data_IF_827420864369
#
_entry.id   IF_827420864369
#
_cell.length_a   1.000
_cell.length_b   1.000
_cell.length_c   1.000
_cell.angle_alpha   90.00
_cell.angle_beta   90.00
_cell.angle_gamma   90.00
#
_symmetry.space_group_name_H-M   'P 1'
#
loop_
_entity.id
_entity.type
_entity.pdbx_description
1 polymer ?
#
# COMPACT_ATOMS: atom_id res chain seq x y z
N UNK A 1 -18.78 7.77 -1.64
CA UNK A 1 -17.67 7.38 -0.07
C UNK A 1 -16.47 7.77 -0.48
N UNK A 2 -16.08 7.65 0.37
CA UNK A 2 -14.37 7.94 0.85
C UNK A 2 -13.38 6.77 -0.06
N UNK A 3 -13.96 5.83 0.07
CA UNK A 3 -13.66 4.36 -0.78
C UNK A 3 -13.37 4.64 -2.11
N UNK A 4 -14.49 5.08 -2.48
CA UNK A 4 -14.42 5.27 -4.42
C UNK A 4 -13.50 6.39 -4.97
N UNK A 5 -13.21 6.79 -3.99
CA UNK A 5 -12.00 8.23 -3.77
C UNK A 5 -10.63 7.49 -3.63
N UNK A 6 -10.38 6.74 -3.12
CA UNK A 6 -9.05 5.59 -2.35
C UNK A 6 -8.18 6.29 -3.14
N UNK A 7 -8.01 5.59 -4.38
CA UNK A 7 -6.40 5.97 -5.70
C UNK A 7 -6.48 7.49 -5.18
N UNK A 8 -7.05 8.54 -5.55
CA UNK A 8 -6.74 9.95 -5.21
C UNK A 8 -5.87 10.31 -4.07
N UNK A 9 -5.55 9.66 -3.10
CA UNK A 9 -4.98 9.74 -1.84
C UNK A 9 -4.11 9.31 -1.53
N UNK A 10 -3.29 8.75 -3.12
CA UNK A 10 -1.68 7.85 -3.04
C UNK A 10 -1.31 9.05 -3.21
N UNK A 11 0.12 8.62 -2.40
CA UNK A 11 1.02 9.83 -2.72
C UNK A 11 1.76 9.31 -4.11
N UNK A 12 2.18 11.03 -4.83
CA UNK A 12 2.38 11.02 -6.22
C UNK A 12 3.65 9.82 -6.99
N UNK A 13 3.12 10.20 -8.05
CA UNK A 13 3.80 8.43 -8.64
C UNK A 13 3.49 7.10 -8.14
N UNK A 14 3.21 7.11 -7.22
CA UNK A 14 1.80 5.48 -7.02
C UNK A 14 0.63 5.77 -7.82
N UNK A 15 0.19 5.14 -8.09
CA UNK A 15 -1.25 4.52 -8.65
C UNK A 15 -2.03 3.46 -7.99
N UNK A 16 -3.07 3.19 -8.08
CA UNK A 16 -4.25 2.14 -7.80
C UNK A 16 -4.94 2.66 -8.94
N UNK A 17 -4.77 1.17 -9.22
CA UNK A 17 -6.13 0.57 -10.48
C UNK A 17 -7.17 0.34 -9.79
N UNK A 18 -8.55 0.70 -9.51
CA UNK A 18 -9.36 -0.09 -9.03
C UNK A 18 -10.29 -1.00 -9.92
N UNK A 19 -10.20 -2.44 -9.46
CA UNK A 19 -11.49 -3.02 -10.26
C UNK A 19 -12.38 -2.11 -10.89
N UNK A 20 -12.78 -2.64 -11.60
CA UNK A 20 -13.83 -1.98 -12.80
C UNK A 20 -15.58 -1.90 -11.99
N UNK A 21 -15.92 -3.34 -11.09
CA UNK A 21 -16.77 -3.54 -10.43
C UNK A 21 -16.52 -2.91 -9.33
N UNK A 22 -15.80 -2.10 -8.67
CA UNK A 22 -15.87 -1.49 -7.34
C UNK A 22 -14.96 -2.35 -6.56
N UNK A 23 -14.90 -1.67 -5.28
CA UNK A 23 -13.88 -2.48 -4.17
C UNK A 23 -14.76 -3.57 -3.68
N UNK A 24 -15.21 -4.67 -3.97
CA UNK A 24 -15.73 -5.92 -4.27
C UNK A 24 -14.96 -6.95 -3.36
N UNK A 25 -15.49 -8.08 -2.49
CA UNK A 25 -14.89 -8.96 -2.23
C UNK A 25 -14.46 -10.14 -3.79
N UNK A 26 -13.38 -10.84 -3.31
CA UNK A 26 -12.72 -11.22 -4.90
C UNK A 26 -12.10 -10.47 -5.82
N UNK A 27 -12.76 -9.07 -6.14
CA UNK A 27 -11.57 -8.09 -7.02
C UNK A 27 -10.65 -7.88 -7.03
N UNK A 28 -9.85 -7.77 -7.98
CA UNK A 28 -8.51 -7.49 -8.48
C UNK A 28 -7.92 -6.27 -8.76
N UNK A 29 -7.23 -5.01 -7.70
CA UNK A 29 -6.81 -3.93 -8.00
C UNK A 29 -5.23 -4.27 -8.63
N UNK A 30 -4.77 -3.65 -9.80
CA UNK A 30 -3.26 -3.34 -9.95
C UNK A 30 -3.01 -1.98 -9.02
N UNK A 31 -1.64 -2.29 -8.68
CA UNK A 31 -0.71 -1.44 -8.26
C UNK A 31 0.41 -1.17 -9.07
N UNK A 32 0.69 0.13 -9.30
CA UNK A 32 2.05 0.68 -9.59
C UNK A 32 2.71 1.38 -8.97
N UNK A 33 3.79 0.92 -8.31
CA UNK A 33 4.76 2.19 -7.17
C UNK A 33 5.88 2.20 -7.38
N UNK A 34 6.05 3.50 -7.20
CA UNK A 34 7.64 4.07 -7.37
C UNK A 34 8.61 3.57 -6.43
N UNK A 35 9.54 3.06 -6.70
CA UNK A 35 10.17 2.36 -5.70
C UNK A 35 11.71 3.15 -6.29
N UNK A 36 12.70 2.79 -4.87
CA UNK A 36 13.65 3.53 -4.93
C UNK A 36 14.71 3.31 -6.62
N UNK A 37 15.54 3.71 -6.89
CA UNK A 37 16.05 3.49 -8.17
C UNK A 37 15.76 4.04 -9.28
N UNK A 38 14.15 4.68 -9.30
CA UNK A 38 13.40 5.10 -10.15
C UNK A 38 13.11 4.09 -11.11
N UNK A 39 12.98 2.76 -10.39
CA UNK A 39 12.16 1.60 -11.13
C UNK A 39 10.88 1.78 -10.42
N UNK A 40 10.00 1.42 -11.82
CA UNK A 40 8.31 0.90 -11.56
C UNK A 40 8.13 -0.62 -11.20
N UNK A 41 7.26 -0.88 -9.83
CA UNK A 41 7.32 -2.23 -9.42
C UNK A 41 5.61 -2.15 -9.97
N UNK A 42 5.26 -2.97 -10.97
CA UNK A 42 3.73 -3.36 -10.82
C UNK A 42 3.30 -4.67 -10.27
N UNK A 43 2.83 -4.21 -9.19
CA UNK A 43 1.81 -5.52 -8.44
C UNK A 43 0.16 -5.69 -8.51
N UNK A 44 -0.11 -6.87 -7.66
CA UNK A 44 -1.59 -7.05 -7.47
C UNK A 44 -2.18 -6.94 -6.46
N UNK A 45 -3.35 -6.37 -5.84
CA UNK A 45 -3.98 -6.89 -4.72
C UNK A 45 -5.42 -7.29 -4.45
N UNK A 46 -5.67 -8.50 -4.18
CA UNK A 46 -6.57 -8.36 -3.44
C UNK A 46 -7.82 -8.36 -3.15
N UNK A 47 -9.13 -7.68 -2.86
CA UNK A 47 -9.82 -7.75 -1.96
C UNK A 47 -10.74 -9.03 -1.20
N UNK A 48 -9.69 -9.03 -0.20
CA UNK A 48 -10.25 -10.18 0.91
C UNK A 48 -11.77 -9.69 1.67
N UNK A 49 -12.29 -8.23 1.81
CA UNK A 49 -13.57 -8.16 2.91
C UNK A 49 -14.11 -6.80 1.98
N UNK A 50 -15.33 -6.03 2.10
CA UNK A 50 -16.19 -4.58 1.77
C UNK A 50 -17.04 -5.02 2.72
N UNK A 51 -17.32 -3.36 3.15
CA UNK A 51 -18.57 -2.92 3.67
C UNK A 51 -19.00 -1.99 3.36
N UNK A 52 -19.63 -1.00 4.29
CA UNK A 52 -19.82 0.33 4.54
C UNK A 52 -18.57 0.72 4.59
N UNK A 53 -18.01 0.48 5.68
CA UNK A 53 -17.11 1.43 6.81
C UNK A 53 -15.90 1.14 6.52
N UNK A 54 -15.43 -0.05 6.03
CA UNK A 54 -14.09 -0.47 5.52
C UNK A 54 -14.15 -1.98 4.15
N UNK A 55 -12.85 -2.06 4.35
CA UNK A 55 -12.23 -3.15 3.51
C UNK A 55 -10.73 -3.23 3.57
N UNK A 56 -10.58 -4.76 3.15
CA UNK A 56 -9.16 -5.24 3.10
C UNK A 56 -8.51 -5.66 2.17
N UNK A 57 -7.41 -5.48 1.80
CA UNK A 57 -6.83 -5.76 0.88
C UNK A 57 -5.45 -6.49 1.10
N UNK A 58 -5.64 -8.08 0.25
CA UNK A 58 -4.49 -8.69 0.32
C UNK A 58 -3.33 -8.66 -0.64
N UNK A 59 -2.15 -8.89 -0.24
CA UNK A 59 -1.05 -9.40 -1.52
C UNK A 59 -0.59 -10.51 -2.02
N UNK A 60 -0.93 -10.59 -3.45
CA UNK A 60 -0.78 -11.89 -4.08
C UNK A 60 0.70 -11.96 -3.86
N UNK A 61 0.92 -13.82 -4.61
CA UNK A 61 2.43 -13.72 -4.51
C UNK A 61 2.89 -12.88 -5.36
N UNK A 62 4.35 -12.94 -4.77
CA UNK A 62 5.55 -12.29 -5.65
C UNK A 62 5.45 -10.33 -5.83
N UNK A 63 4.34 -9.86 -4.59
CA UNK A 63 4.15 -9.01 -3.99
C UNK A 63 5.14 -8.11 -3.11
N UNK A 64 5.91 -6.82 -2.81
CA UNK A 64 6.95 -6.74 -1.96
C UNK A 64 6.48 -7.55 -0.32
N UNK A 65 4.61 -7.15 0.14
CA UNK A 65 4.77 -7.46 1.38
C UNK A 65 4.08 -8.93 1.11
N UNK A 66 4.10 -9.66 2.31
CA UNK A 66 2.89 -10.78 2.47
C UNK A 66 2.21 -10.53 3.54
N UNK A 67 0.60 -10.44 3.44
CA UNK A 67 -0.44 -10.13 4.37
C UNK A 67 -1.25 -9.32 3.84
N UNK A 68 -1.90 -8.40 4.88
CA UNK A 68 -3.18 -8.05 4.31
C UNK A 68 -3.01 -6.18 4.75
N UNK A 69 -3.75 -5.63 4.70
CA UNK A 69 -4.27 -4.29 4.54
C UNK A 69 -5.68 -3.65 5.16
N UNK A 70 -6.01 -3.46 6.20
CA UNK A 70 -7.54 -3.35 6.88
C UNK A 70 -7.76 -1.98 6.32
N UNK A 71 -8.34 -0.69 5.27
CA UNK A 71 -9.18 0.26 5.70
C UNK A 71 -10.23 0.85 6.57
N UNK A 72 -10.37 1.31 7.50
CA UNK A 72 -11.95 1.27 7.69
C UNK A 72 -11.99 2.96 8.67
N UNK A 73 -13.14 3.08 8.71
CA UNK A 73 -13.69 4.47 9.34
C UNK A 73 -14.29 4.14 10.62
N UNK A 74 -14.50 4.35 11.33
CA UNK A 74 -15.41 3.97 12.87
C UNK A 74 -15.48 5.13 13.80
N UNK A 75 -16.95 5.21 14.67
CA UNK A 75 -17.13 6.36 15.19
C UNK A 75 -16.49 6.31 16.81
N UNK A 76 -15.39 7.27 17.52
CA UNK A 76 -14.79 7.77 18.75
C UNK A 76 -15.12 8.79 19.43
N UNK A 77 -16.47 8.48 19.84
CA UNK A 77 -16.95 9.61 20.51
C UNK A 77 -17.88 10.53 19.66
N UNK A 78 -17.15 11.61 19.61
CA UNK A 78 -17.53 12.75 18.75
C UNK A 78 -16.47 12.92 17.67
N UNK A 79 -15.76 11.84 17.38
CA UNK A 79 -14.87 12.01 16.33
C UNK A 79 -15.11 10.84 15.35
N UNK A 80 -14.93 10.85 13.97
CA UNK A 80 -14.35 9.82 13.36
C UNK A 80 -13.11 9.26 12.87
N UNK A 81 -12.99 7.92 13.29
CA UNK A 81 -11.12 7.66 12.88
C UNK A 81 -11.17 6.93 11.90
N UNK A 82 -10.25 7.55 10.71
CA UNK A 82 -9.98 6.63 9.85
C UNK A 82 -8.65 5.81 10.00
N UNK A 83 -8.24 4.78 9.56
CA UNK A 83 -7.58 3.96 10.08
C UNK A 83 -7.20 2.98 8.66
N UNK A 84 -5.51 2.84 8.78
CA UNK A 84 -5.16 1.39 7.78
C UNK A 84 -4.32 0.96 9.09
N UNK A 85 -4.77 -0.70 9.26
CA UNK A 85 -4.11 -1.18 9.74
C UNK A 85 -3.65 -2.32 8.98
N UNK A 86 -2.16 -2.61 9.17
CA UNK A 86 -1.43 -3.02 8.49
C UNK A 86 -0.87 -4.50 8.74
N UNK A 87 -1.36 -5.84 8.75
CA UNK A 87 -0.15 -6.45 9.00
C UNK A 87 0.58 -7.41 7.65
N UNK A 88 1.72 -7.62 7.99
CA UNK A 88 2.38 -7.47 7.00
C UNK A 88 4.24 -8.45 7.80
N UNK A 89 4.55 -8.95 6.38
CA UNK A 89 6.14 -9.12 6.40
C UNK A 89 6.62 -9.25 4.72
N UNK A 90 8.01 -9.02 5.01
CA UNK A 90 8.82 -9.63 3.84
C UNK A 90 8.22 -11.07 3.43
N UNK A 91 8.12 -10.91 1.46
CA UNK A 91 7.81 -11.84 0.75
C UNK A 91 9.11 -12.88 0.51
N UNK A 92 10.16 -12.21 0.91
CA UNK A 92 11.14 -13.08 0.04
C UNK A 92 12.45 -11.77 0.75
N UNK A 93 13.98 -12.79 0.62
CA UNK A 93 14.83 -11.98 1.62
C UNK A 93 15.10 -10.83 0.54
N UNK A 94 15.03 -10.44 -0.97
CA UNK A 94 15.67 -9.36 -1.31
C UNK A 94 14.64 -8.48 -0.75
N UNK A 95 13.33 -8.28 -0.43
CA UNK A 95 12.27 -7.71 0.15
C UNK A 95 12.30 -7.20 1.53
N UNK A 96 12.74 -8.70 2.59
CA UNK A 96 13.22 -8.40 3.66
C UNK A 96 14.78 -7.82 4.21
N UNK A 97 15.61 -7.78 3.10
CA UNK A 97 16.62 -6.22 3.22
C UNK A 97 16.14 -5.04 2.95
N UNK A 98 15.18 -4.80 2.02
CA UNK A 98 14.83 -3.92 1.60
C UNK A 98 14.14 -2.77 2.87
N UNK A 99 12.84 -3.91 3.12
CA UNK A 99 12.36 -3.61 4.71
C UNK A 99 13.07 -2.92 5.63
N UNK A 100 14.31 -3.84 5.87
CA UNK A 100 14.75 -3.64 6.94
C UNK A 100 15.74 -2.51 6.81
N UNK A 101 16.34 -2.45 5.60
CA UNK A 101 16.93 -1.02 5.25
C UNK A 101 16.04 0.22 5.36
N UNK A 102 15.14 0.44 4.59
CA UNK A 102 14.03 1.73 4.88
C UNK A 102 13.21 1.33 4.32
N UNK A 103 12.50 0.23 3.70
CA UNK A 103 11.09 0.39 3.47
C UNK A 103 9.89 0.06 4.49
N UNK A 104 10.20 -0.46 5.97
CA UNK A 104 9.08 0.16 6.54
C UNK A 104 9.09 1.76 7.05
N UNK A 105 9.83 2.29 7.03
CA UNK A 105 9.96 3.47 7.14
C UNK A 105 9.04 4.47 6.11
N UNK A 106 9.07 4.03 4.78
CA UNK A 106 8.63 4.81 3.75
C UNK A 106 6.96 3.92 3.34
N UNK A 107 6.99 2.85 4.01
CA UNK A 107 5.29 2.24 4.40
C UNK A 107 4.32 3.08 5.22
N UNK A 108 5.00 3.76 6.28
CA UNK A 108 4.33 4.18 7.16
C UNK A 108 4.22 5.60 6.38
N UNK A 109 5.62 6.10 6.27
CA UNK A 109 5.24 7.58 5.09
C UNK A 109 3.77 7.60 4.53
N UNK A 110 4.14 6.47 3.76
CA UNK A 110 2.82 6.30 2.56
C UNK A 110 1.50 6.52 3.11
N UNK A 111 1.32 5.12 4.13
CA UNK A 111 -0.15 5.27 4.91
C UNK A 111 -0.62 6.40 5.78
N UNK A 112 0.20 6.92 6.29
CA UNK A 112 0.51 8.57 6.61
C UNK A 112 0.11 9.86 5.94
N UNK A 113 0.65 9.83 4.51
CA UNK A 113 0.11 10.65 3.61
C UNK A 113 -1.57 10.55 3.43
N UNK A 114 -1.80 8.60 3.16
CA UNK A 114 -3.14 8.43 2.64
C UNK A 114 -4.06 9.07 3.51
N UNK A 115 -3.48 8.84 4.61
CA UNK A 115 -4.94 9.04 5.83
C UNK A 115 -4.72 10.59 5.99
N UNK A 116 -4.16 11.40 5.69
CA UNK A 116 -3.33 12.68 5.88
C UNK A 116 -4.56 13.76 4.55
N UNK A 117 -4.24 13.00 3.06
CA UNK A 117 -5.75 13.16 2.51
C UNK A 117 -7.06 13.06 2.66
N UNK A 118 -7.34 11.98 3.40
CA UNK A 118 -8.62 11.21 3.56
C UNK A 118 -8.93 12.70 4.74
N UNK A 119 -8.46 13.06 5.70
CA UNK A 119 -8.65 13.99 6.65
C UNK A 119 -8.91 14.93 5.85
N UNK A 120 -8.28 15.96 5.10
CA UNK A 120 -8.27 16.63 4.38
C UNK A 120 -9.43 16.58 3.17
N UNK A 121 -9.63 15.66 2.48
CA UNK A 121 -10.90 15.62 2.24
C UNK A 121 -12.38 15.77 2.80
N UNK A 122 -12.05 15.73 3.99
CA UNK A 122 -13.50 15.45 5.04
C UNK A 122 -13.16 16.81 5.67
N UNK A 123 -11.95 17.92 5.29
CA UNK A 123 -12.21 19.33 5.80
C UNK A 123 -11.48 19.18 6.83
N UNK A 124 -10.40 18.14 7.59
CA UNK A 124 -9.94 18.07 8.46
C UNK A 124 -8.13 18.17 8.42
N UNK A 125 -7.88 18.99 7.82
CA UNK A 125 -6.55 18.89 7.63
C UNK A 125 -5.10 18.85 8.64
N UNK A 126 -5.76 19.42 9.91
CA UNK A 126 -4.86 19.66 11.14
C UNK A 126 -5.07 18.36 11.66
N UNK A 127 -5.83 17.23 11.46
CA UNK A 127 -6.02 15.77 12.21
C UNK A 127 -4.63 15.24 12.67
N UNK A 128 -4.97 14.78 14.06
CA UNK A 128 -3.90 13.85 14.15
C UNK A 128 -3.74 12.93 13.86
N UNK A 129 -1.99 12.25 13.14
CA UNK A 129 -1.72 10.79 12.66
C UNK A 129 -1.09 10.33 13.81
N UNK A 130 -1.66 9.31 14.16
CA UNK A 130 -0.96 8.28 14.91
C UNK A 130 -0.94 7.02 14.41
N UNK A 131 1.03 6.68 14.62
CA UNK A 131 1.32 5.41 14.17
C UNK A 131 1.99 4.52 14.97
N UNK A 132 1.21 3.41 15.15
CA UNK A 132 1.62 2.05 16.01
C UNK A 132 1.94 1.11 15.75
N UNK A 133 3.68 0.64 15.84
CA UNK A 133 4.50 -0.59 15.14
C UNK A 133 4.65 -1.48 16.21
N UNK A 134 4.39 -2.53 15.99
CA UNK A 134 4.82 -3.65 16.90
C UNK A 134 5.04 -5.11 16.08
N UNK A 135 5.92 -5.34 16.77
CA UNK A 135 6.80 -6.52 15.70
C UNK A 135 6.13 -7.87 16.03
N UNK A 136 5.19 -8.87 15.30
CA UNK A 136 4.86 -10.26 15.55
C UNK A 136 5.75 -11.13 15.71
N UNK A 137 6.32 -10.86 14.80
CA UNK A 137 7.71 -12.30 14.77
C UNK A 137 8.56 -11.80 14.05
N UNK A 138 9.64 -12.00 14.74
CA UNK A 138 11.42 -11.18 14.81
C UNK A 138 12.41 -12.36 13.65
N UNK A 139 11.63 -13.53 13.39
CA UNK A 139 12.37 -14.55 12.72
C UNK A 139 12.40 -14.22 11.13
N UNK A 140 13.55 -14.30 11.14
CA UNK A 140 13.73 -14.14 9.53
C UNK A 140 13.69 -15.43 8.83
N UNK A 141 13.47 -15.29 7.10
CA UNK A 141 12.67 -16.57 6.77
C UNK A 141 13.93 -17.00 5.54
N UNK A 142 15.06 -16.46 5.89
CA UNK A 142 16.23 -16.91 4.62
C UNK A 142 16.46 -18.42 4.30
N UNK A 143 15.90 -19.29 5.30
CA UNK A 143 16.28 -20.87 4.24
C UNK A 143 14.68 -20.85 3.58
N UNK A 144 13.92 -19.92 3.33
CA UNK A 144 12.97 -19.94 2.20
C UNK A 144 13.38 -18.99 0.71
N UNK A 145 14.96 -18.82 0.55
CA UNK A 145 15.45 -18.19 -0.69
C UNK A 145 14.87 -18.47 -1.88
N UNK A 146 14.37 -19.44 -1.96
CA UNK A 146 13.79 -19.80 -3.28
C UNK A 146 12.64 -18.54 -3.47
N UNK A 147 11.82 -18.21 -2.89
CA UNK A 147 11.30 -17.38 -2.63
C UNK A 147 11.22 -16.35 -3.63
N UNK A 148 12.58 -16.11 -3.75
CA UNK A 148 12.96 -14.71 -4.95
C UNK A 148 12.56 -15.10 -6.17
N UNK A 149 12.49 -16.18 -6.62
CA UNK A 149 11.98 -16.79 -8.21
C UNK A 149 10.32 -15.97 -8.17
N UNK A 150 9.58 -15.96 -7.63
CA UNK A 150 8.80 -15.18 -7.53
C UNK A 150 8.28 -13.57 -7.38
N UNK A 151 9.64 -13.09 -7.31
CA UNK A 151 9.61 -11.91 -6.42
C UNK A 151 9.16 -11.10 -7.74
N UNK A 152 8.30 -9.57 -7.53
CA UNK A 152 8.14 -8.97 -8.01
C UNK A 152 9.20 -7.82 -8.99
N UNK A 153 9.91 -7.96 -7.71
CA UNK A 153 11.52 -7.42 -7.64
C UNK A 153 12.40 -7.84 -9.17
N UNK A 154 12.02 -8.93 -9.93
CA UNK A 154 13.12 -9.60 -10.91
C UNK A 154 12.05 -8.73 -11.96
N UNK A 155 10.62 -8.73 -12.02
CA UNK A 155 10.06 -8.46 -13.21
C UNK A 155 10.21 -7.13 -13.08
N UNK A 156 10.38 -6.21 -12.27
CA UNK A 156 10.53 -4.77 -12.55
C UNK A 156 11.24 -4.20 -13.42
N UNK A 157 10.71 -2.97 -14.19
CA UNK A 157 11.15 -2.40 -15.30
C UNK A 157 11.80 -1.32 -14.49
N UNK A 158 12.99 -0.36 -15.54
CA UNK A 158 13.84 0.73 -15.37
C UNK A 158 12.10 1.95 -15.09
N UNK A 159 11.98 2.41 -14.88
CA UNK A 159 11.07 3.54 -15.78
C UNK A 159 11.12 4.39 -16.41
N UNK A 160 10.39 4.22 -17.66
CA UNK A 160 10.59 5.01 -19.22
C UNK A 160 10.82 6.61 -18.60
N UNK A 161 11.89 7.10 -18.87
CA UNK A 161 11.78 8.64 -18.28
C UNK A 161 10.82 9.22 -19.05
N UNK A 162 9.54 10.00 -19.36
CA UNK A 162 8.72 10.70 -19.92
C UNK A 162 8.98 11.84 -19.47
N UNK A 163 9.70 11.91 -20.99
CA UNK A 163 10.36 13.22 -21.73
C UNK A 163 8.99 14.26 -21.43
N UNK A 164 9.09 15.41 -20.34
CA UNK A 164 8.45 16.13 -20.46
C UNK A 164 7.50 17.09 -21.27
N UNK A 165 6.06 17.24 -21.86
CA UNK A 165 6.04 17.62 -23.09
C UNK A 165 6.63 18.97 -23.35
N UNK A 166 7.23 18.93 -24.19
CA UNK A 166 8.21 20.58 -24.74
C UNK A 166 6.59 22.21 -24.78
N UNK A 167 6.78 22.30 -24.06
CA UNK A 167 6.07 24.09 -24.12
C UNK A 167 6.19 24.40 -24.89
N UNK A 168 5.33 24.69 -26.00
CA UNK A 168 4.91 25.22 -27.29
C UNK A 168 4.84 26.99 -26.64
#
# INVERSE_FOLDING_TARGET
>A
TWKERFPEFWPSGNVFYAPVTGIAPGEVAELSMAVPGGVRLSTGVMVLYADEESFTLMTPEGHMLAGWITFSASERGEETVAQAHVLMRASDPLFELGLTLFGHRQEDRFWQHTLRQVATHFGAPDAPIETQVTCVDAHRQWARWRNVRHSSALRARPALRRRPPAQR
#
